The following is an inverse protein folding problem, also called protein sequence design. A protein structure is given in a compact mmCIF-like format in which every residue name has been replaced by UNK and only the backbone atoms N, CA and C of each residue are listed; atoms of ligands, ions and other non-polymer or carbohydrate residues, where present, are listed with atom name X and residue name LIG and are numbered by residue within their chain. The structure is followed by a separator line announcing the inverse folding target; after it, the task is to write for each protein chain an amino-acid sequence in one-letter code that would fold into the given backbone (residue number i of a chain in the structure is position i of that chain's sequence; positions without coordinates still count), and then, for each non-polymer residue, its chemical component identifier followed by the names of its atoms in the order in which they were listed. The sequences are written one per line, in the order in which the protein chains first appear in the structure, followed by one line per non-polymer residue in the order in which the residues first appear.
data_IF_757291807631
#
_entry.id   IF_757291807631
#
_cell.length_a   1.000
_cell.length_b   1.000
_cell.length_c   1.000
_cell.angle_alpha   90.00
_cell.angle_beta   90.00
_cell.angle_gamma   90.00
#
_symmetry.space_group_name_H-M   'P 1'
#
loop_
_entity.id
_entity.type
_entity.pdbx_description
1 polymer ?
#
# COMPACT_ATOMS: atom_id res chain seq x y z
N UNK A 1 17.96 -10.41 3.36
CA UNK A 1 18.41 -9.62 2.22
C UNK A 1 17.36 -10.18 1.22
N UNK A 2 16.48 -9.05 0.76
CA UNK A 2 15.47 -9.32 0.05
C UNK A 2 15.78 -10.25 -1.64
N UNK A 3 16.99 -9.75 -1.98
CA UNK A 3 17.85 -10.19 -2.68
C UNK A 3 19.23 -10.12 -3.13
N UNK A 4 19.73 -10.99 -3.73
CA UNK A 4 21.10 -10.98 -3.75
C UNK A 4 21.74 -9.36 -4.40
N UNK A 5 22.54 -8.72 -3.62
CA UNK A 5 23.25 -7.59 -4.33
C UNK A 5 24.47 -8.05 -5.20
N UNK A 6 24.31 -6.89 -6.53
CA UNK A 6 25.56 -7.63 -7.41
C UNK A 6 26.75 -6.62 -6.42
N UNK A 7 27.56 -7.66 -6.02
CA UNK A 7 28.95 -6.70 -5.51
C UNK A 7 30.35 -6.62 -6.02
N UNK A 8 30.26 -6.80 -7.54
CA UNK A 8 31.35 -6.39 -8.39
C UNK A 8 31.48 -4.95 -8.60
N UNK A 9 33.00 -4.73 -8.52
CA UNK A 9 33.54 -3.36 -8.72
C UNK A 9 33.15 -3.00 -9.87
N UNK A 10 33.36 -3.25 -11.24
CA UNK A 10 33.04 -3.63 -12.57
C UNK A 10 31.92 -3.40 -13.03
N UNK A 11 31.61 -2.77 -13.91
CA UNK A 11 30.36 -2.67 -15.35
C UNK A 11 30.25 -4.26 -15.77
N UNK A 12 29.71 -5.12 -15.65
CA UNK A 12 29.50 -6.45 -16.57
C UNK A 12 28.88 -5.92 -17.67
N UNK A 13 29.10 -6.41 -18.95
CA UNK A 13 28.61 -5.89 -20.11
C UNK A 13 26.81 -6.77 -20.59
N UNK A 14 27.22 -7.98 -19.61
CA UNK A 14 26.32 -9.40 -19.89
C UNK A 14 25.12 -8.61 -18.79
N UNK A 15 25.37 -8.50 -17.44
CA UNK A 15 24.42 -7.41 -16.91
C UNK A 15 23.40 -6.47 -17.20
N UNK A 16 24.43 -5.65 -17.91
CA UNK A 16 23.90 -4.25 -18.60
C UNK A 16 23.02 -4.60 -19.80
N UNK A 17 23.33 -5.27 -20.67
CA UNK A 17 22.50 -6.30 -21.35
C UNK A 17 21.20 -7.09 -21.30
N UNK A 18 21.59 -7.62 -20.30
CA UNK A 18 19.96 -8.69 -19.69
C UNK A 18 20.38 -8.54 -18.21
N UNK A 19 19.43 -6.76 -17.89
CA UNK A 19 19.65 -7.22 -16.28
C UNK A 19 18.40 -7.90 -15.72
N UNK A 20 18.99 -8.50 -14.11
CA UNK A 20 18.41 -8.97 -13.12
C UNK A 20 17.24 -8.38 -12.81
N UNK A 21 16.24 -8.84 -12.08
CA UNK A 21 14.89 -7.79 -11.58
C UNK A 21 15.02 -6.34 -10.81
N UNK A 22 16.17 -7.14 -9.58
CA UNK A 22 16.64 -5.51 -8.91
C UNK A 22 17.42 -4.52 -9.64
N UNK A 23 17.49 -4.17 -11.32
CA UNK A 23 17.69 -3.08 -11.77
C UNK A 23 16.79 -3.13 -12.52
N UNK A 24 15.51 -3.36 -12.72
CA UNK A 24 14.73 -3.37 -13.77
C UNK A 24 13.42 -2.61 -12.82
N UNK A 25 12.43 -1.64 -13.56
CA UNK A 25 11.83 -0.43 -13.09
C UNK A 25 10.49 -1.95 -12.17
N UNK A 26 10.31 -1.66 -10.79
CA UNK A 26 9.28 -1.49 -10.37
C UNK A 26 7.92 -0.97 -10.23
N UNK A 27 6.52 -0.69 -10.69
CA UNK A 27 5.75 0.08 -10.89
C UNK A 27 4.90 -0.22 -9.23
N UNK A 28 4.10 1.20 -9.09
CA UNK A 28 2.90 1.11 -8.01
C UNK A 28 2.03 0.77 -8.78
N UNK A 29 1.45 -0.83 -8.06
CA UNK A 29 0.32 -1.47 -9.16
C UNK A 29 -0.81 -1.50 -8.19
N UNK A 30 -1.78 -0.43 -8.64
CA UNK A 30 -2.82 0.12 -7.91
C UNK A 30 -4.14 -0.70 -7.81
N UNK A 31 -4.26 -1.62 -6.32
CA UNK A 31 -5.36 -2.27 -6.08
C UNK A 31 -6.70 -1.19 -6.07
N UNK A 32 -7.39 -0.94 -7.01
CA UNK A 32 -8.89 -0.31 -7.07
C UNK A 32 -9.85 -0.68 -7.32
N UNK A 33 -10.46 -1.87 -7.03
CA UNK A 33 -11.68 -2.53 -7.46
C UNK A 33 -11.96 -3.63 -6.35
N UNK A 34 -12.92 -4.82 -6.63
CA UNK A 34 -13.24 -5.68 -6.30
C UNK A 34 -11.73 -6.70 -6.60
N UNK A 35 -10.91 -7.19 -5.83
CA UNK A 35 -9.96 -7.77 -6.52
C UNK A 35 -10.37 -9.11 -7.12
N UNK A 36 -9.32 -10.03 -7.67
CA UNK A 36 -9.76 -11.39 -7.95
C UNK A 36 -8.13 -11.94 -8.57
N UNK A 37 -7.82 -13.15 -7.76
CA UNK A 37 -6.97 -13.94 -8.07
C UNK A 37 -6.22 -14.30 -9.91
N UNK A 38 -6.91 -14.95 -10.25
CA UNK A 38 -6.64 -15.00 -12.25
C UNK A 38 -6.12 -13.54 -12.76
N UNK A 39 -6.85 -12.62 -12.60
CA UNK A 39 -6.80 -11.30 -13.08
C UNK A 39 -5.58 -10.53 -12.56
N UNK A 40 -5.37 -10.73 -11.12
CA UNK A 40 -4.08 -10.35 -10.52
C UNK A 40 -2.96 -11.02 -11.38
N UNK A 41 -3.09 -12.37 -11.15
CA UNK A 41 -1.96 -13.11 -11.63
C UNK A 41 -1.62 -13.08 -13.63
N UNK A 42 -2.69 -12.31 -14.15
CA UNK A 42 -2.64 -11.83 -15.21
C UNK A 42 -1.83 -11.13 -15.64
N UNK A 43 -2.15 -10.29 -14.46
CA UNK A 43 -1.84 -8.26 -14.74
C UNK A 43 -0.26 -8.76 -14.52
N UNK A 44 0.59 -9.63 -13.59
CA UNK A 44 1.89 -9.99 -13.29
C UNK A 44 2.34 -10.32 -15.00
N UNK A 45 1.48 -11.37 -15.16
CA UNK A 45 2.31 -11.87 -16.59
C UNK A 45 2.73 -10.55 -17.83
N UNK A 46 1.64 -9.69 -17.58
CA UNK A 46 1.84 -8.42 -18.29
C UNK A 46 3.32 -7.62 -18.09
N UNK A 47 3.20 -7.23 -16.62
CA UNK A 47 4.08 -6.63 -15.98
C UNK A 47 5.58 -7.42 -16.23
N UNK A 48 5.88 -8.41 -16.36
CA UNK A 48 6.83 -9.51 -16.62
C UNK A 48 7.36 -9.39 -17.69
N UNK A 49 6.42 -9.12 -19.00
CA UNK A 49 6.10 -8.64 -20.39
C UNK A 49 6.44 -7.54 -20.88
N UNK A 50 6.63 -6.71 -20.10
CA UNK A 50 6.56 -5.40 -20.45
C UNK A 50 8.40 -5.12 -19.61
N UNK A 51 8.55 -6.37 -18.89
CA UNK A 51 10.15 -6.46 -18.62
C UNK A 51 10.01 -5.51 -17.08
N UNK A 52 9.32 -5.57 -16.52
CA UNK A 52 9.42 -5.02 -15.03
C UNK A 52 9.94 -6.06 -14.34
N UNK A 53 10.71 -5.59 -13.30
CA UNK A 53 11.50 -6.61 -12.41
C UNK A 53 10.89 -6.69 -11.35
N UNK A 54 9.55 -5.87 -10.92
CA UNK A 54 8.98 -6.14 -9.58
C UNK A 54 7.78 -5.60 -10.09
N UNK A 55 7.08 -5.21 -8.92
CA UNK A 55 5.71 -4.44 -8.38
C UNK A 55 5.43 -4.19 -7.21
N UNK A 56 4.99 -3.43 -7.11
CA UNK A 56 4.23 -2.38 -5.25
C UNK A 56 3.07 -2.84 -5.14
N UNK A 57 2.29 -4.32 -4.33
CA UNK A 57 0.48 -4.04 -4.38
C UNK A 57 0.67 -2.64 -3.63
N UNK A 58 -0.54 -1.85 -3.71
CA UNK A 58 -0.53 -0.70 -3.44
C UNK A 58 -2.50 -0.47 -3.47
N UNK A 59 -2.85 -1.09 -2.36
CA UNK A 59 -4.25 -0.22 -2.09
C UNK A 59 -4.72 1.20 -2.36
N UNK A 60 -5.32 1.63 -3.10
CA UNK A 60 -5.80 2.47 -3.33
C UNK A 60 -7.70 2.85 -3.53
N UNK A 61 -8.36 3.97 -3.59
CA UNK A 61 -9.75 4.18 -3.57
C UNK A 61 -10.44 3.47 -4.72
N UNK A 62 -11.19 2.50 -3.82
CA UNK A 62 -12.12 1.91 -5.21
C UNK A 62 -12.09 0.39 -4.70
N UNK A 63 -10.85 0.09 -3.44
CA UNK A 63 -10.80 -1.51 -3.52
C UNK A 63 -11.70 -1.80 -2.58
N UNK A 64 -12.57 -2.63 -3.44
CA UNK A 64 -13.98 -3.38 -2.35
C UNK A 64 -13.35 -4.41 -1.32
N UNK A 65 -12.35 -5.56 -2.10
CA UNK A 65 -11.79 -6.35 -0.90
C UNK A 65 -11.19 -5.99 0.44
N UNK A 66 -12.02 -6.39 1.19
CA UNK A 66 -11.72 -5.73 2.59
C UNK A 66 -10.52 -6.18 2.79
N UNK A 67 -9.56 -4.53 3.46
CA UNK A 67 -8.15 -4.71 3.93
C UNK A 67 -7.87 -5.66 5.21
N UNK A 68 -6.64 -6.01 4.80
CA UNK A 68 -6.06 -7.42 5.97
C UNK A 68 -7.36 -8.20 6.36
N UNK A 69 -7.95 -8.58 5.80
CA UNK A 69 -8.91 -9.79 6.06
C UNK A 69 -7.95 -11.14 5.39
N UNK A 70 -8.19 -12.01 5.71
CA UNK A 70 -7.78 -13.49 5.30
C UNK A 70 -7.67 -13.63 3.65
N UNK A 71 -8.63 -13.36 3.02
CA UNK A 71 -9.35 -12.84 1.63
C UNK A 71 -8.07 -12.41 1.02
N UNK A 72 -7.85 -10.71 1.66
CA UNK A 72 -6.92 -10.42 1.26
C UNK A 72 -5.49 -10.71 1.34
N UNK A 73 -5.05 -11.01 2.24
CA UNK A 73 -3.82 -11.91 2.41
C UNK A 73 -3.32 -12.78 1.69
N UNK A 74 -4.37 -13.53 1.21
CA UNK A 74 -3.96 -14.77 0.46
C UNK A 74 -4.01 -14.28 -1.01
N UNK A 75 -4.87 -13.15 -1.32
CA UNK A 75 -4.47 -12.56 -3.01
C UNK A 75 -3.14 -11.83 -2.84
N UNK A 76 -2.47 -11.58 -1.61
CA UNK A 76 -0.83 -10.91 -1.20
C UNK A 76 -0.20 -12.29 -1.88
N UNK A 77 -0.61 -13.04 -1.15
CA UNK A 77 0.35 -14.49 -0.74
C UNK A 77 0.86 -15.17 -2.47
N UNK A 78 -0.52 -15.44 -3.25
CA UNK A 78 -0.59 -15.81 -4.48
C UNK A 78 0.22 -14.64 -5.49
N UNK A 79 -0.08 -13.38 -5.14
CA UNK A 79 1.08 -12.62 -5.98
C UNK A 79 2.85 -12.69 -5.97
N UNK A 80 3.14 -12.77 -4.37
CA UNK A 80 3.80 -13.01 -3.64
C UNK A 80 4.59 -14.21 -4.72
N UNK A 81 3.89 -15.51 -4.36
CA UNK A 81 4.52 -17.14 -4.71
C UNK A 81 4.30 -16.94 -6.60
N UNK A 82 3.90 -16.05 -7.37
CA UNK A 82 4.21 -16.06 -8.84
C UNK A 82 5.17 -15.14 -8.73
N UNK A 83 5.41 -14.18 -8.39
CA UNK A 83 6.56 -13.38 -8.34
C UNK A 83 8.04 -14.38 -8.19
N UNK A 84 7.90 -15.42 -7.06
CA UNK A 84 8.71 -15.76 -6.79
C UNK A 84 9.30 -16.96 -8.26
N UNK A 85 7.63 -17.38 -8.98
CA UNK A 85 8.15 -17.77 -9.99
C UNK A 85 8.72 -17.84 -11.22
N UNK A 86 8.57 -16.07 -11.54
CA UNK A 86 9.07 -15.72 -12.57
C UNK A 86 10.01 -14.94 -12.26
N UNK A 87 11.41 -14.89 -11.28
CA UNK A 87 12.10 -14.16 -10.67
C UNK A 87 11.95 -12.89 -10.67
N UNK A 88 10.92 -12.02 -10.23
CA UNK A 88 10.13 -10.99 -10.00
C UNK A 88 10.49 -10.25 -8.13
N UNK A 89 10.42 -9.44 -7.82
CA UNK A 89 10.32 -8.76 -6.65
C UNK A 89 9.16 -8.36 -6.48
N UNK A 90 8.27 -8.59 -5.57
CA UNK A 90 7.14 -8.14 -5.16
C UNK A 90 7.25 -7.43 -3.42
N UNK A 91 6.32 -6.24 -3.58
CA UNK A 91 6.51 -5.91 -2.27
C UNK A 91 5.31 -5.55 -1.83
N UNK A 92 4.71 -5.07 -0.44
CA UNK A 92 3.40 -4.84 -0.14
C UNK A 92 3.55 -3.03 0.52
N UNK A 93 2.59 -2.75 0.03
CA UNK A 93 2.50 -0.70 0.32
C UNK A 93 1.59 -1.34 1.88
N UNK A 94 2.38 -0.44 2.49
CA UNK A 94 1.52 -0.86 4.15
C UNK A 94 0.49 -0.10 4.19
N UNK A 95 -0.44 0.67 3.71
CA UNK A 95 -1.21 1.32 3.46
C UNK A 95 -2.82 0.92 2.92
N UNK A 96 -3.67 1.29 3.70
CA UNK A 96 -4.79 0.92 2.87
C UNK A 96 -5.28 1.85 2.11
N UNK A 97 -5.10 2.81 2.45
CA UNK A 97 -5.24 4.43 1.78
C UNK A 97 -4.69 5.76 1.95
N UNK A 98 -4.23 6.51 1.38
CA UNK A 98 -3.64 7.87 2.19
C UNK A 98 -4.63 8.93 2.29
N UNK A 99 -4.56 9.37 3.39
CA UNK A 99 -2.85 9.36 4.55
C UNK A 99 -3.16 7.81 5.33
N UNK A 100 -1.47 7.74 5.95
CA UNK A 100 -1.59 6.96 7.01
C UNK A 100 -1.63 6.74 8.38
N UNK A 101 -1.45 5.69 8.85
CA UNK A 101 -1.96 5.52 10.37
C UNK A 101 -3.56 5.16 10.49
N UNK A 102 -4.79 5.08 9.38
CA UNK A 102 -5.54 4.08 10.00
C UNK A 102 -6.14 2.53 9.45
N UNK A 103 -4.81 1.83 8.70
CA UNK A 103 -5.05 0.62 8.90
C UNK A 103 -6.30 0.27 8.41
N UNK A 104 -6.67 1.40 7.11
CA UNK A 104 -8.49 0.42 6.77
C UNK A 104 -9.50 1.14 7.90
N UNK A 105 -8.60 1.59 8.93
CA UNK A 105 -9.99 2.48 9.36
C UNK A 105 -10.04 1.19 10.96
N UNK A 106 -8.95 0.38 10.58
CA UNK A 106 -8.94 -0.67 11.97
C UNK A 106 -8.41 -0.18 13.48
N UNK A 107 -7.33 0.94 13.15
CA UNK A 107 -6.88 1.48 14.06
C UNK A 107 -7.68 2.53 14.48
N UNK A 108 -8.35 3.42 13.84
CA UNK A 108 -9.26 4.41 13.91
C UNK A 108 -10.52 3.86 14.15
N UNK A 109 -11.02 2.50 14.67
CA UNK A 109 -12.34 2.64 15.17
C UNK A 109 -12.54 2.62 16.68
N UNK A 110 -11.42 2.43 17.13
CA UNK A 110 -11.22 2.88 19.04
C UNK A 110 -10.66 4.64 18.91
N UNK A 111 -11.53 5.24 19.53
CA UNK A 111 -11.35 6.93 19.60
C UNK A 111 -10.60 6.99 20.07
N UNK A 112 -9.74 6.29 21.16
CA UNK A 112 -8.54 7.13 21.50
C UNK A 112 -6.75 7.41 20.98
N UNK A 113 -7.31 6.53 19.77
CA UNK A 113 -6.78 6.60 18.73
C UNK A 113 -6.99 7.69 17.27
N UNK A 114 -7.74 8.64 17.10
CA UNK A 114 -8.38 9.25 16.58
C UNK A 114 -7.82 10.66 16.51
N UNK A 115 -7.35 11.47 15.06
CA UNK A 115 -7.13 12.45 15.60
C UNK A 115 -7.81 13.36 16.07
N UNK A 116 -7.19 14.27 16.97
CA UNK A 116 -8.00 15.40 17.59
C UNK A 116 -7.76 16.67 16.77
N UNK A 117 -8.68 17.58 16.97
CA UNK A 117 -9.02 18.98 16.65
C UNK A 117 -9.25 19.91 17.53
N UNK A 118 -8.83 21.02 18.03
CA UNK A 118 -9.20 21.75 18.83
C UNK A 118 -9.82 22.80 18.09
N UNK A 119 -11.11 23.41 18.32
CA UNK A 119 -12.31 24.07 17.69
C UNK A 119 -12.55 25.40 18.31
N UNK A 120 -12.17 26.46 17.95
CA UNK A 120 -12.65 27.83 18.45
C UNK A 120 -13.44 28.37 18.10
N UNK A 121 -14.94 28.47 18.63
CA UNK A 121 -15.57 29.40 17.99
C UNK A 121 -16.53 30.36 19.05
N UNK A 122 -16.74 31.68 18.54
CA UNK A 122 -17.65 32.43 18.70
C UNK A 122 -18.95 32.33 19.63
N UNK A 123 -19.38 31.30 19.18
CA UNK A 123 -20.64 30.90 19.80
C UNK A 123 -20.75 29.33 19.47
N UNK A 124 -21.76 28.71 20.53
CA UNK A 124 -21.66 27.38 20.76
C UNK A 124 -22.85 26.76 19.57
N UNK A 125 -22.66 25.87 18.44
CA UNK A 125 -23.12 25.09 17.16
C UNK A 125 -24.19 24.41 18.61
N UNK A 126 -25.25 24.30 18.63
CA UNK A 126 -26.60 23.09 19.38
C UNK A 126 -26.46 21.79 18.67
N UNK A 127 -25.76 21.15 18.02
CA UNK A 127 -25.97 20.01 17.09
C UNK A 127 -24.70 19.34 16.77
N UNK A 128 -24.08 19.77 17.50
CA UNK A 128 -22.42 18.80 17.96
C UNK A 128 -21.79 18.39 19.17
N UNK A 129 -22.02 17.35 19.10
CA UNK A 129 -21.57 16.41 20.49
C UNK A 129 -20.34 16.69 20.46
N UNK A 130 -19.25 17.41 21.04
CA UNK A 130 -17.47 17.62 21.33
C UNK A 130 -17.56 16.46 22.27
N UNK A 131 -16.21 16.12 22.79
CA UNK A 131 -15.68 15.23 23.36
C UNK A 131 -15.68 16.03 24.69
N UNK A 132 -15.13 17.35 24.34
CA UNK A 132 -15.10 18.27 25.59
C UNK A 132 -15.50 20.11 24.90
N UNK A 133 -16.16 20.75 26.01
CA UNK A 133 -16.59 22.35 25.97
C UNK A 133 -15.98 22.65 26.90
N UNK A 134 -15.02 24.16 26.14
CA UNK A 134 -14.41 25.01 27.06
C UNK A 134 -14.47 26.33 26.94
N UNK A 135 -15.18 26.94 27.90
CA UNK A 135 -15.74 28.83 27.85
C UNK A 135 -14.52 29.36 28.38
N UNK A 136 -14.16 29.99 27.31
CA UNK A 136 -12.69 31.01 27.40
C UNK A 136 -13.59 32.37 28.14
N UNK A 137 -13.32 33.07 28.47
CA UNK A 137 -14.28 34.64 28.63
C UNK A 137 -13.18 35.39 28.20
N UNK A 138 -13.38 36.10 26.93
CA UNK A 138 -12.29 37.38 26.74
C UNK A 138 -12.85 38.34 27.50
N UNK A 139 -11.92 39.87 28.30
CA UNK A 139 -12.08 40.61 28.70
C UNK A 139 -11.72 41.84 27.82
#
# INVERSE_FOLDING_TARGET
MLYPKNETPKLEKDLFQSPTCEYRAAPFWAWNCDLKKDELLWQIDQLRAMGMGGFHMHCRSGMSTPYLTDEFMELVGACVDKAKQDDMLAWLYDEDRWPSGAAGGIVTRDHRYRARTLRITLASRENESPIARWAILLD
#
